data_IF_783473766643
#
_entry.id   IF_783473766643
#
_cell.length_a   1.000
_cell.length_b   1.000
_cell.length_c   1.000
_cell.angle_alpha   90.00
_cell.angle_beta   90.00
_cell.angle_gamma   90.00
#
_symmetry.space_group_name_H-M   'P 1'
#
loop_
_entity.id
_entity.type
_entity.pdbx_description
1 polymer ?
#
# COMPACT_ATOMS: atom_id res chain seq x y z
N UNK A 1 24.19 -7.44 31.64
CA UNK A 1 24.35 -8.19 32.61
C UNK A 1 23.78 -9.15 32.60
N UNK A 2 24.25 -10.04 32.24
CA UNK A 2 23.72 -11.70 32.31
C UNK A 2 23.42 -11.86 33.72
N UNK A 3 22.28 -12.06 34.09
CA UNK A 3 21.67 -12.93 35.23
C UNK A 3 22.47 -14.02 35.43
N UNK A 4 22.91 -14.00 36.42
CA UNK A 4 24.13 -15.93 36.84
C UNK A 4 22.50 -16.87 36.83
N UNK A 5 22.88 -18.22 36.84
CA UNK A 5 22.35 -18.97 36.73
C UNK A 5 21.85 -19.47 37.55
N UNK A 6 23.08 -19.46 38.82
CA UNK A 6 22.92 -19.49 40.02
C UNK A 6 21.74 -19.07 40.82
N UNK A 7 20.79 -18.01 40.66
CA UNK A 7 20.51 -17.45 41.39
C UNK A 7 18.49 -17.91 41.00
N UNK A 8 18.61 -18.49 39.89
CA UNK A 8 17.28 -19.08 39.81
C UNK A 8 17.17 -20.33 40.05
N UNK A 9 18.41 -21.38 40.87
CA UNK A 9 17.95 -22.11 40.83
C UNK A 9 17.88 -22.43 43.00
N UNK A 10 17.51 -21.26 43.94
CA UNK A 10 17.36 -20.93 45.32
C UNK A 10 15.89 -20.75 45.48
N UNK A 11 15.22 -20.23 44.26
CA UNK A 11 13.69 -20.33 44.46
C UNK A 11 13.03 -21.37 44.02
N UNK A 12 13.33 -22.19 44.16
CA UNK A 12 12.09 -23.78 43.48
C UNK A 12 12.68 -24.83 44.50
N UNK A 13 13.18 -24.42 45.56
CA UNK A 13 13.17 -25.23 46.79
C UNK A 13 13.28 -26.88 46.97
N UNK A 14 14.21 -27.45 45.57
CA UNK A 14 14.43 -28.59 45.73
C UNK A 14 15.50 -29.17 46.29
N UNK A 15 15.51 -29.63 46.95
CA UNK A 15 16.79 -30.34 47.52
C UNK A 15 17.23 -31.23 46.65
N UNK A 16 19.16 -30.88 46.52
CA UNK A 16 19.94 -31.30 46.10
C UNK A 16 20.02 -32.75 46.03
N UNK A 17 19.76 -33.87 45.34
CA UNK A 17 20.19 -35.12 45.45
C UNK A 17 21.83 -35.31 46.16
N UNK A 18 21.51 -35.55 47.52
CA UNK A 18 22.79 -36.55 48.09
C UNK A 18 23.75 -37.39 47.58
N UNK A 19 24.62 -37.16 46.99
CA UNK A 19 26.05 -37.68 46.63
C UNK A 19 26.11 -38.69 47.32
N UNK A 20 25.41 -39.76 47.21
CA UNK A 20 25.53 -41.38 48.13
C UNK A 20 27.56 -41.38 47.88
N UNK A 21 28.17 -41.33 49.09
CA UNK A 21 29.31 -41.61 48.96
C UNK A 21 29.77 -42.65 48.46
N UNK A 22 30.17 -42.83 47.79
CA UNK A 22 30.88 -44.49 47.10
C UNK A 22 32.47 -44.38 47.90
N UNK A 23 32.88 -44.68 48.90
CA UNK A 23 34.13 -45.05 49.27
C UNK A 23 34.86 -45.41 48.78
N UNK A 24 36.26 -45.07 48.62
CA UNK A 24 37.43 -46.09 47.69
C UNK A 24 37.31 -47.77 48.09
N UNK A 25 36.63 -48.87 47.76
CA UNK A 25 37.53 -49.69 48.02
C UNK A 25 38.89 -50.29 47.09
N UNK A 26 39.95 -50.24 47.76
CA UNK A 26 41.20 -50.79 47.28
C UNK A 26 41.17 -51.39 45.86
N UNK A 27 41.39 -51.46 44.91
CA UNK A 27 42.08 -51.91 43.52
C UNK A 27 42.77 -53.22 44.28
N UNK A 28 42.38 -54.52 43.90
CA UNK A 28 43.35 -55.96 43.97
C UNK A 28 42.64 -56.42 42.57
N UNK A 29 43.43 -55.51 41.26
CA UNK A 29 43.59 -56.39 40.02
C UNK A 29 44.03 -57.82 40.42
N UNK A 30 43.22 -58.38 40.23
CA UNK A 30 42.67 -60.29 39.84
C UNK A 30 43.04 -60.17 38.15
N UNK A 31 43.73 -60.84 37.51
CA UNK A 31 43.80 -60.48 35.91
C UNK A 31 42.37 -61.64 35.59
N UNK A 32 41.82 -61.19 34.80
CA UNK A 32 40.66 -61.76 34.19
C UNK A 32 41.03 -62.70 32.94
N UNK A 33 40.55 -63.91 32.64
CA UNK A 33 41.25 -64.41 31.32
C UNK A 33 40.61 -63.91 30.03
N UNK A 34 41.23 -64.21 28.98
CA UNK A 34 40.94 -63.81 27.34
C UNK A 34 39.50 -64.01 27.21
N UNK A 35 38.42 -63.32 27.11
CA UNK A 35 37.16 -63.48 26.84
C UNK A 35 35.90 -62.25 27.40
N UNK A 36 36.36 -61.72 28.41
CA UNK A 36 35.38 -61.53 29.41
C UNK A 36 35.50 -59.56 29.17
N UNK A 37 34.45 -59.16 28.87
CA UNK A 37 33.99 -57.55 28.74
C UNK A 37 34.56 -57.12 29.59
N UNK A 38 35.12 -55.98 29.94
CA UNK A 38 36.23 -54.69 31.05
C UNK A 38 34.74 -54.36 31.41
N UNK A 39 35.14 -54.00 33.06
CA UNK A 39 34.47 -53.84 33.78
C UNK A 39 33.64 -52.22 33.53
N UNK A 40 35.24 -51.62 33.35
CA UNK A 40 34.39 -50.40 32.23
C UNK A 40 33.33 -50.01 31.40
N UNK A 41 33.91 -51.22 30.20
CA UNK A 41 32.58 -51.43 29.42
C UNK A 41 30.96 -52.23 29.67
N UNK A 42 31.29 -52.90 31.11
CA UNK A 42 29.84 -53.32 31.64
C UNK A 42 29.47 -52.03 32.04
N UNK A 43 29.95 -51.16 32.89
CA UNK A 43 29.75 -49.93 33.27
C UNK A 43 28.69 -49.15 32.34
N UNK A 44 29.34 -49.16 31.14
CA UNK A 44 29.09 -47.81 30.23
C UNK A 44 27.64 -48.39 29.21
N UNK A 45 27.41 -50.24 28.75
CA UNK A 45 26.99 -50.65 28.38
C UNK A 45 25.15 -51.14 29.56
N UNK A 46 25.64 -50.84 31.27
CA UNK A 46 24.53 -50.82 32.15
C UNK A 46 24.46 -48.97 31.83
N UNK A 47 24.74 -48.21 31.49
CA UNK A 47 24.38 -46.82 31.71
C UNK A 47 23.66 -46.77 30.59
N UNK A 48 23.99 -46.94 29.47
CA UNK A 48 23.30 -47.24 27.72
C UNK A 48 22.33 -47.53 28.21
N UNK A 49 22.14 -48.70 28.69
CA UNK A 49 20.28 -49.43 29.06
C UNK A 49 19.47 -48.19 30.06
N UNK A 50 19.74 -48.02 30.90
CA UNK A 50 19.57 -47.07 31.90
C UNK A 50 19.03 -46.02 31.40
N UNK A 51 19.86 -45.36 30.55
CA UNK A 51 19.10 -44.00 29.54
C UNK A 51 18.03 -44.17 28.47
N UNK A 52 18.58 -45.53 28.00
CA UNK A 52 17.91 -45.77 26.53
C UNK A 52 16.11 -46.21 27.54
N UNK A 53 16.30 -46.96 28.28
CA UNK A 53 15.13 -46.87 29.66
C UNK A 53 14.62 -45.50 29.99
N UNK A 54 15.11 -44.65 30.68
CA UNK A 54 14.64 -43.25 31.07
C UNK A 54 14.08 -42.64 29.84
N UNK A 55 14.70 -42.85 28.97
CA UNK A 55 14.20 -42.09 27.57
C UNK A 55 12.88 -42.58 27.06
N UNK A 56 12.52 -43.47 27.00
CA UNK A 56 11.50 -44.60 26.55
C UNK A 56 10.33 -44.25 27.73
N UNK A 57 10.70 -44.06 28.52
CA UNK A 57 9.93 -43.94 29.71
C UNK A 57 9.41 -42.16 29.46
N UNK A 58 10.38 -41.54 29.14
CA UNK A 58 9.74 -40.35 29.23
C UNK A 58 8.83 -39.68 28.00
N UNK A 59 9.50 -40.47 26.71
CA UNK A 59 8.89 -40.39 25.59
C UNK A 59 7.53 -40.88 25.84
N UNK A 60 7.14 -42.16 26.34
CA UNK A 60 6.25 -42.69 26.84
C UNK A 60 5.20 -41.94 27.40
N UNK A 61 5.06 -41.00 28.57
CA UNK A 61 4.81 -40.11 29.09
C UNK A 61 4.55 -38.77 28.56
N UNK A 62 4.99 -38.33 27.83
CA UNK A 62 4.90 -36.94 26.86
C UNK A 62 3.77 -37.68 25.80
N UNK A 63 3.79 -38.91 25.65
CA UNK A 63 2.54 -39.03 24.20
C UNK A 63 1.17 -39.68 25.39
N UNK A 64 1.31 -39.88 26.33
CA UNK A 64 0.40 -39.97 26.67
C UNK A 64 -0.17 -38.78 27.15
N UNK A 65 0.75 -37.91 28.01
CA UNK A 65 0.53 -36.45 28.19
C UNK A 65 -0.50 -35.76 26.70
N UNK A 66 -0.16 -35.73 26.14
CA UNK A 66 -0.36 -35.30 24.49
C UNK A 66 -1.90 -36.16 24.18
N UNK A 67 -2.08 -37.57 24.53
CA UNK A 67 -3.11 -37.94 23.95
C UNK A 67 -4.17 -37.48 24.83
N UNK A 68 -3.66 -36.98 26.23
CA UNK A 68 -5.02 -36.83 27.12
C UNK A 68 -5.51 -35.49 27.06
N UNK A 69 -3.93 -34.55 26.78
CA UNK A 69 -4.61 -32.62 26.14
C UNK A 69 -5.47 -32.73 24.89
N UNK A 70 -5.09 -34.01 23.80
CA UNK A 70 -5.92 -33.71 22.73
C UNK A 70 -7.29 -34.00 23.05
N UNK A 71 -7.81 -35.17 23.83
CA UNK A 71 -8.89 -35.73 24.39
C UNK A 71 -9.80 -34.29 25.06
N UNK A 72 -8.88 -33.85 25.51
CA UNK A 72 -9.63 -33.03 26.31
C UNK A 72 -9.65 -31.29 25.61
N UNK A 73 -9.06 -31.20 24.31
CA UNK A 73 -9.32 -29.74 23.82
C UNK A 73 -10.36 -30.53 22.64
N UNK A 74 -10.48 -31.72 22.43
CA UNK A 74 -11.45 -32.55 21.96
C UNK A 74 -13.01 -32.56 22.75
N UNK A 75 -13.54 -32.47 23.78
CA UNK A 75 -14.37 -32.53 24.80
C UNK A 75 -14.70 -30.96 24.47
N UNK A 76 -14.11 -30.15 25.01
CA UNK A 76 -14.08 -28.34 25.13
C UNK A 76 -14.75 -28.13 23.90
N UNK A 77 -13.53 -28.55 22.52
CA UNK A 77 -14.45 -28.49 21.10
C UNK A 77 -15.92 -28.80 20.90
N UNK A 78 -16.56 -29.96 21.40
CA UNK A 78 -17.73 -30.92 21.16
C UNK A 78 -18.43 -30.01 22.49
N UNK A 79 -18.42 -29.56 23.67
CA UNK A 79 -18.80 -28.97 24.90
C UNK A 79 -19.25 -27.34 24.05
N UNK A 80 -18.33 -26.70 23.47
CA UNK A 80 -18.25 -25.45 22.98
C UNK A 80 -19.39 -25.17 21.67
N UNK A 81 -19.83 -26.39 21.31
CA UNK A 81 -20.89 -26.45 20.33
C UNK A 81 -20.34 -26.09 18.92
N UNK A 82 -19.19 -25.74 18.39
CA UNK A 82 -19.09 -24.80 17.31
C UNK A 82 -19.42 -25.22 16.30
N UNK A 83 -20.07 -24.91 15.45
CA UNK A 83 -20.66 -25.40 14.17
C UNK A 83 -19.93 -24.25 13.19
N UNK A 84 -19.62 -25.00 11.65
CA UNK A 84 -19.17 -24.26 10.77
C UNK A 84 -20.47 -23.43 10.25
N UNK A 85 -20.57 -22.17 9.96
CA UNK A 85 -21.49 -21.65 9.34
C UNK A 85 -21.83 -21.63 7.83
N UNK A 86 -20.85 -22.29 7.53
CA UNK A 86 -21.08 -22.86 5.76
C UNK A 86 -21.46 -24.13 5.30
N UNK A 87 -22.08 -24.25 6.31
CA UNK A 87 -22.76 -26.04 5.98
C UNK A 87 -23.10 -26.58 7.10
N UNK A 88 -23.33 -25.94 8.43
CA UNK A 88 -23.82 -26.35 9.49
C UNK A 88 -22.93 -27.94 10.29
N UNK A 89 -22.17 -28.25 9.90
CA UNK A 89 -21.34 -29.01 10.60
C UNK A 89 -20.63 -28.99 11.63
N UNK A 90 -21.01 -29.57 12.69
CA UNK A 90 -20.13 -29.61 13.90
C UNK A 90 -18.71 -29.37 14.35
N UNK A 91 -17.96 -28.98 14.44
CA UNK A 91 -16.64 -29.01 14.58
C UNK A 91 -16.26 -29.71 15.82
N UNK A 92 -15.99 -31.05 15.99
CA UNK A 92 -15.93 -31.60 17.25
C UNK A 92 -14.20 -32.18 17.16
N UNK A 93 -13.43 -32.05 16.44
CA UNK A 93 -11.84 -32.32 16.52
C UNK A 93 -11.23 -31.13 16.04
N UNK A 94 -9.63 -31.07 15.93
CA UNK A 94 -8.86 -29.93 15.95
C UNK A 94 -9.07 -30.47 14.37
N UNK A 95 -8.88 -31.40 13.46
CA UNK A 95 -8.70 -31.18 12.28
C UNK A 95 -9.56 -30.95 11.59
N UNK A 96 -10.97 -30.91 11.62
CA UNK A 96 -12.18 -30.51 11.59
C UNK A 96 -12.43 -29.04 12.10
N UNK A 97 -11.34 -28.26 12.62
CA UNK A 97 -11.24 -26.69 13.31
C UNK A 97 -10.14 -26.23 12.32
N UNK A 98 -8.90 -26.55 12.08
CA UNK A 98 -8.53 -26.54 10.81
C UNK A 98 -8.71 -26.32 9.90
N UNK A 99 -9.50 -27.18 8.96
CA UNK A 99 -9.90 -27.43 8.00
C UNK A 99 -11.06 -26.12 7.62
N UNK A 100 -11.92 -26.42 8.71
CA UNK A 100 -12.57 -25.23 8.86
C UNK A 100 -11.99 -23.81 8.45
N UNK A 101 -10.77 -23.75 9.34
CA UNK A 101 -10.28 -22.27 9.29
C UNK A 101 -9.37 -21.76 8.42
N UNK A 102 -8.79 -23.16 7.80
CA UNK A 102 -8.39 -23.40 6.27
C UNK A 102 -9.15 -22.78 4.95
N UNK A 103 -10.47 -23.37 5.12
CA UNK A 103 -11.90 -22.67 4.35
C UNK A 103 -11.66 -21.41 4.56
N UNK A 104 -12.07 -21.01 5.75
CA UNK A 104 -12.45 -19.91 6.17
C UNK A 104 -11.35 -18.57 5.51
N UNK A 105 -10.29 -18.97 5.67
CA UNK A 105 -8.75 -18.89 5.14
C UNK A 105 -9.27 -18.06 3.47
N UNK A 106 -9.54 -19.28 2.83
CA UNK A 106 -9.96 -19.88 1.23
C UNK A 106 -11.04 -19.30 0.65
N UNK A 107 -11.64 -19.13 1.72
CA UNK A 107 -13.49 -18.36 1.20
C UNK A 107 -13.02 -17.06 1.11
N UNK A 108 -12.41 -16.54 -0.26
CA UNK A 108 -12.38 -14.77 -0.28
C UNK A 108 -14.26 -14.88 0.43
N UNK A 109 -14.75 -14.10 1.67
CA UNK A 109 -15.44 -13.61 1.92
C UNK A 109 -16.76 -13.42 0.86
N UNK A 110 -17.45 -14.28 0.57
CA UNK A 110 -18.51 -14.34 -0.21
C UNK A 110 -19.55 -13.23 -0.37
N UNK A 111 -19.01 -11.76 0.48
CA UNK A 111 -19.44 -10.53 0.31
C UNK A 111 -18.54 -10.23 -0.88
N UNK A 112 -17.56 -10.51 -1.66
CA UNK A 112 -16.38 -9.46 -2.72
C UNK A 112 -16.89 -9.44 -3.82
N UNK A 113 -17.74 -10.30 -4.15
CA UNK A 113 -18.49 -9.95 -5.87
C UNK A 113 -19.39 -9.30 -5.83
N UNK A 114 -20.25 -9.52 -5.36
CA UNK A 114 -21.47 -8.38 -4.93
C UNK A 114 -21.00 -6.84 -5.02
N UNK A 115 -19.95 -6.63 -3.49
CA UNK A 115 -19.13 -5.51 -3.77
C UNK A 115 -17.79 -4.92 -4.54
N UNK A 116 -17.16 -5.73 -5.36
CA UNK A 116 -15.87 -5.97 -5.97
C UNK A 116 -16.92 -5.08 -7.42
N UNK A 117 -17.91 -5.49 -8.13
CA UNK A 117 -18.72 -5.25 -8.89
C UNK A 117 -19.46 -3.16 -8.64
N UNK A 118 -19.79 -3.41 -7.72
CA UNK A 118 -19.88 -2.00 -6.51
C UNK A 118 -18.90 -1.09 -7.00
N UNK A 119 -17.88 -1.35 -5.92
CA UNK A 119 -16.73 -1.12 -5.96
C UNK A 119 -15.97 -0.13 -7.19
N UNK A 120 -16.11 -1.41 -7.86
CA UNK A 120 -15.56 -0.75 -8.95
C UNK A 120 -16.55 -0.23 -9.89
N UNK A 121 -17.51 0.27 -9.94
CA UNK A 121 -18.64 1.03 -10.44
C UNK A 121 -18.29 2.42 -9.74
N UNK A 122 -18.35 2.44 -8.43
CA UNK A 122 -18.25 3.68 -7.38
C UNK A 122 -17.05 4.21 -7.81
N UNK A 123 -15.87 3.43 -8.06
CA UNK A 123 -13.98 3.79 -8.65
C UNK A 123 -14.53 4.85 -10.16
N UNK A 124 -14.77 3.83 -10.81
CA UNK A 124 -15.12 4.08 -12.14
C UNK A 124 -15.97 5.82 -12.41
N UNK A 125 -16.90 5.88 -11.58
CA UNK A 125 -17.76 7.41 -11.53
C UNK A 125 -16.68 7.98 -10.59
N UNK A 126 -15.99 8.00 -9.25
CA UNK A 126 -15.33 8.44 -8.74
C UNK A 126 -14.05 9.05 -9.83
N UNK A 127 -13.43 8.20 -10.67
CA UNK A 127 -12.48 8.80 -11.96
C UNK A 127 -13.38 9.86 -12.75
N UNK A 128 -14.36 9.76 -12.90
CA UNK A 128 -15.06 10.84 -13.87
C UNK A 128 -15.17 11.90 -13.06
N UNK A 129 -15.59 11.66 -11.91
CA UNK A 129 -15.57 13.49 -11.08
C UNK A 129 -14.40 13.69 -10.77
N UNK A 130 -13.43 13.31 -10.41
CA UNK A 130 -11.94 13.29 -10.78
C UNK A 130 -11.53 14.78 -12.00
N UNK A 131 -11.95 13.92 -13.01
CA UNK A 131 -11.90 14.85 -14.57
C UNK A 131 -12.74 16.02 -14.47
N UNK A 132 -14.41 16.14 -13.72
CA UNK A 132 -14.78 17.02 -13.44
C UNK A 132 -14.02 18.07 -12.66
N UNK A 133 -13.60 17.84 -11.17
CA UNK A 133 -13.02 18.32 -10.42
C UNK A 133 -11.80 17.48 -9.88
N UNK A 134 -10.69 18.22 -9.87
CA UNK A 134 -9.24 17.02 -9.86
C UNK A 134 -8.85 17.37 -8.32
N UNK A 135 -10.06 18.57 -7.41
CA UNK A 135 -9.58 18.36 -5.90
C UNK A 135 -10.75 17.41 -5.06
N UNK A 136 -11.10 16.26 -6.15
CA UNK A 136 -11.95 15.32 -5.45
C UNK A 136 -11.26 14.10 -5.55
N UNK A 137 -10.60 13.61 -4.73
CA UNK A 137 -10.01 12.12 -4.76
C UNK A 137 -10.45 11.13 -3.96
N UNK A 138 -11.64 11.12 -3.05
CA UNK A 138 -12.11 10.57 -2.54
C UNK A 138 -13.67 10.77 -2.13
N UNK A 139 -14.67 9.47 -1.81
CA UNK A 139 -15.96 9.57 -1.81
C UNK A 139 -15.95 10.47 -0.15
N UNK A 140 -14.69 10.74 0.60
CA UNK A 140 -14.84 11.57 1.81
C UNK A 140 -14.82 12.51 1.50
N UNK A 141 -14.10 13.19 0.39
CA UNK A 141 -13.99 14.87 -0.18
C UNK A 141 -15.29 15.24 -0.58
N UNK A 142 -16.07 14.14 -1.09
CA UNK A 142 -17.52 14.55 -1.82
C UNK A 142 -18.68 14.86 -0.34
N UNK A 143 -18.62 14.73 0.82
CA UNK A 143 -18.86 15.13 2.02
C UNK A 143 -18.45 16.43 2.74
N UNK A 144 -16.98 17.17 1.99
CA UNK A 144 -16.67 18.14 3.02
C UNK A 144 -16.41 19.76 2.27
N UNK A 145 -17.33 19.04 1.20
CA UNK A 145 -17.47 20.08 -0.28
C UNK A 145 -18.95 20.92 0.06
N UNK A 146 -18.77 22.50 0.07
CA UNK A 146 -20.01 23.07 -0.18
C UNK A 146 -20.92 22.50 -1.31
N UNK A 147 -22.24 22.37 -0.51
CA UNK A 147 -23.58 21.67 -1.13
C UNK A 147 -23.29 20.14 -0.89
N UNK A 148 -22.35 19.28 -0.32
CA UNK A 148 -22.47 17.82 -0.05
C UNK A 148 -23.77 16.97 0.65
N UNK A 149 -24.71 18.30 1.57
CA UNK A 149 -25.67 17.73 1.47
C UNK A 149 -26.88 17.59 0.53
N UNK A 150 -26.57 18.45 -0.53
CA UNK A 150 -27.60 18.23 -1.97
C UNK A 150 -27.02 17.18 -2.40
N UNK A 151 -25.69 16.86 -2.76
CA UNK A 151 -25.43 15.92 -3.07
C UNK A 151 -25.43 14.28 -2.61
N UNK A 152 -26.13 14.25 -1.52
CA UNK A 152 -26.38 13.22 -0.32
C UNK A 152 -27.75 12.76 -0.54
N UNK A 153 -28.54 13.97 -0.27
CA UNK A 153 -29.80 13.39 -1.22
C UNK A 153 -29.85 13.55 -2.07
N UNK A 154 -29.09 14.07 -3.61
CA UNK A 154 -29.64 13.21 -4.63
C UNK A 154 -29.27 11.43 -4.98
N UNK A 155 -27.93 11.20 -4.17
CA UNK A 155 -27.25 9.60 -3.75
C UNK A 155 -28.31 9.15 -3.35
N UNK A 156 -28.85 9.35 -2.42
CA UNK A 156 -30.29 8.66 -1.45
C UNK A 156 -31.27 8.39 -2.30
N UNK A 157 -32.07 9.68 -3.26
CA UNK A 157 -32.55 9.64 -4.21
C UNK A 157 -32.64 8.11 -5.03
N UNK A 158 -31.15 8.01 -5.32
CA UNK A 158 -30.90 6.79 -6.15
C UNK A 158 -30.22 7.58 -7.32
N UNK A 159 -29.36 8.41 -7.43
CA UNK A 159 -29.06 8.84 -8.55
C UNK A 159 -27.73 8.34 -8.65
N UNK A 160 -26.82 8.19 -9.61
CA UNK A 160 -25.06 8.47 -9.81
C UNK A 160 -24.82 8.98 -9.04
N UNK A 161 -23.33 8.41 -8.98
CA UNK A 161 -22.34 9.73 -8.19
C UNK A 161 -21.85 11.02 -8.80
N UNK A 162 -21.60 10.34 -10.21
CA UNK A 162 -21.51 11.61 -11.35
C UNK A 162 -22.64 12.51 -11.55
N UNK A 163 -23.98 11.93 -11.87
CA UNK A 163 -25.22 12.32 -12.01
C UNK A 163 -25.45 13.73 -10.58
N UNK A 164 -25.44 13.18 -9.38
CA UNK A 164 -25.71 13.85 -8.41
C UNK A 164 -24.34 15.01 -8.07
N UNK A 165 -23.09 14.35 -8.63
CA UNK A 165 -22.40 15.70 -8.65
C UNK A 165 -22.20 16.53 -9.38
N UNK A 166 -22.98 16.46 -11.04
CA UNK A 166 -23.37 17.39 -11.45
C UNK A 166 -24.28 18.47 -11.42
N UNK A 167 -25.71 17.65 -10.78
CA UNK A 167 -26.84 18.86 -10.26
C UNK A 167 -26.11 19.34 -9.24
N UNK A 168 -25.50 18.51 -8.60
CA UNK A 168 -25.30 20.09 -7.02
C UNK A 168 -23.94 20.78 -7.32
N UNK A 169 -23.34 20.78 -8.65
CA UNK A 169 -22.38 21.53 -9.14
C UNK A 169 -22.85 22.22 -10.34
N UNK A 170 -23.74 22.20 -11.09
CA UNK A 170 -24.35 22.82 -12.24
C UNK A 170 -24.08 24.04 -12.38
N UNK A 171 -24.59 25.28 -11.03
CA UNK A 171 -24.28 26.54 -11.28
C UNK A 171 -23.08 26.90 -11.63
N UNK A 172 -22.00 25.98 -10.63
CA UNK A 172 -20.97 26.80 -10.50
C UNK A 172 -19.73 26.35 -11.47
N UNK A 173 -20.34 24.90 -12.19
CA UNK A 173 -19.61 24.42 -13.44
C UNK A 173 -20.28 25.89 -14.54
N UNK A 174 -21.23 26.24 -15.08
CA UNK A 174 -21.84 26.99 -15.94
C UNK A 174 -20.98 28.53 -15.45
N UNK A 175 -20.83 28.91 -14.19
CA UNK A 175 -19.84 29.78 -13.99
C UNK A 175 -18.97 29.67 -14.72
N UNK A 176 -17.57 28.62 -14.24
CA UNK A 176 -16.60 28.60 -14.53
C UNK A 176 -16.74 28.27 -15.88
N UNK A 177 -16.96 27.90 -17.02
CA UNK A 177 -16.74 27.46 -18.45
C UNK A 177 -17.75 28.80 -19.09
N UNK A 178 -18.67 29.58 -18.19
CA UNK A 178 -19.00 31.16 -19.14
C UNK A 178 -18.03 32.43 -18.83
N UNK A 179 -16.86 31.74 -16.98
CA UNK A 179 -15.41 32.86 -17.09
C UNK A 179 -14.80 32.63 -17.97
N UNK A 180 -14.32 31.23 -18.26
CA UNK A 180 -13.11 30.40 -19.06
C UNK A 180 -13.39 30.88 -20.23
N UNK A 181 -14.25 30.50 -21.02
CA UNK A 181 -14.98 31.40 -22.28
C UNK A 181 -14.95 33.24 -22.16
N UNK A 182 -15.19 33.81 -21.41
CA UNK A 182 -14.93 35.27 -21.54
C UNK A 182 -13.35 35.81 -21.35
N UNK A 183 -12.61 34.74 -20.67
CA UNK A 183 -10.94 34.84 -20.79
C UNK A 183 -11.02 34.36 -22.09
N UNK A 184 -11.51 33.26 -22.96
CA UNK A 184 -10.46 33.03 -23.83
C UNK A 184 -11.01 33.82 -24.99
N UNK A 185 -11.94 34.90 -24.79
CA UNK A 185 -12.44 35.71 -25.88
C UNK A 185 -11.80 37.17 -25.56
N UNK A 186 -11.21 37.28 -24.18
CA UNK A 186 -10.02 38.31 -23.96
C UNK A 186 -8.85 38.36 -24.37
N UNK A 187 -8.52 36.74 -24.26
CA UNK A 187 -7.31 36.39 -24.80
C UNK A 187 -6.77 36.33 -26.40
N UNK A 188 -8.18 36.39 -27.13
CA UNK A 188 -7.91 36.30 -28.90
C UNK A 188 -8.83 37.91 -29.01
N UNK A 189 -9.25 38.63 -28.16
CA UNK A 189 -9.12 40.13 -28.54
C UNK A 189 -7.53 40.45 -28.38
N UNK A 190 -7.19 40.56 -27.47
CA UNK A 190 -5.49 40.90 -26.91
C UNK A 190 -4.31 40.31 -27.83
N UNK A 191 -4.40 38.94 -28.28
CA UNK A 191 -4.06 38.71 -29.25
C UNK A 191 -3.75 39.07 -30.74
N UNK A 192 -5.05 39.56 -30.96
CA UNK A 192 -5.69 40.31 -32.13
C UNK A 192 -5.37 41.87 -32.05
N UNK A 193 -5.19 42.56 -30.88
CA UNK A 193 -5.17 44.05 -31.04
C UNK A 193 -3.35 44.30 -31.18
N UNK A 194 -2.58 42.84 -30.82
CA UNK A 194 -1.21 43.12 -31.44
C UNK A 194 -0.94 42.95 -32.53
N UNK A 195 -1.68 41.97 -33.52
CA UNK A 195 -1.86 41.91 -34.94
C UNK A 195 -2.13 43.62 -35.83
N UNK A 196 -3.26 44.29 -35.40
CA UNK A 196 -3.26 45.17 -35.62
C UNK A 196 -2.27 46.53 -35.24
N UNK A 197 -2.00 46.65 -34.20
CA UNK A 197 -1.00 47.42 -33.98
C UNK A 197 0.67 47.23 -34.44
N UNK A 198 1.02 46.23 -35.35
CA UNK A 198 1.80 45.79 -35.67
C UNK A 198 1.73 46.42 -37.32
N UNK A 199 0.40 46.11 -38.14
CA UNK A 199 -0.09 46.42 -39.15
C UNK A 199 -0.13 47.96 -39.15
N UNK A 200 -0.39 48.80 -37.93
CA UNK A 200 -0.53 50.13 -37.96
C UNK A 200 0.77 50.37 -38.03
N UNK A 201 2.04 49.98 -37.32
CA UNK A 201 3.04 50.61 -37.17
C UNK A 201 3.75 50.50 -38.71
N UNK A 202 3.67 50.22 -39.44
CA UNK A 202 3.93 49.75 -40.85
C UNK A 202 3.35 51.30 -42.06
N UNK A 203 2.21 50.88 -41.61
CA UNK A 203 1.27 52.04 -42.50
C UNK A 203 1.35 53.27 -42.60
N UNK A 204 2.08 53.80 -41.60
CA UNK A 204 2.51 55.79 -41.40
C UNK A 204 3.54 55.87 -41.89
N UNK A 205 4.84 55.27 -42.50
CA UNK A 205 5.68 55.93 -43.09
C UNK A 205 5.52 56.16 -44.70
N UNK A 206 5.91 57.59 -45.23
CA UNK A 206 5.54 57.60 -46.49
C UNK A 206 6.96 57.18 -47.25
N UNK A 207 6.33 56.63 -48.20
CA UNK A 207 7.28 55.73 -48.79
C UNK A 207 7.82 56.55 -49.97
N UNK A 208 9.00 56.42 -49.97
CA UNK A 208 10.36 57.00 -50.59
C UNK A 208 9.66 57.17 -52.02
N UNK A 209 9.46 57.91 -52.81
CA UNK A 209 9.31 58.14 -54.31
C UNK A 209 11.01 57.66 -55.13
N UNK A 210 10.15 56.45 -56.15
CA UNK A 210 11.24 55.87 -56.84
C UNK A 210 12.20 56.74 -57.22
N UNK A 211 12.34 58.07 -57.44
CA UNK A 211 13.29 59.05 -58.36
C UNK A 211 14.45 59.43 -57.10
N UNK A 212 14.07 59.77 -55.99
CA UNK A 212 14.68 60.01 -54.97
C UNK A 212 15.38 58.71 -54.56
N UNK A 213 15.08 57.42 -54.52
CA UNK A 213 15.60 56.20 -54.14
C UNK A 213 16.47 55.67 -54.97
N UNK A 214 16.41 55.92 -56.40
CA UNK A 214 17.43 55.86 -57.53
C UNK A 214 18.63 56.70 -57.20
N UNK A 215 18.57 58.33 -56.98
CA UNK A 215 19.33 59.55 -56.54
C UNK A 215 20.28 58.80 -55.07
N UNK A 216 19.60 58.47 -54.16
CA UNK A 216 20.54 57.70 -53.12
C UNK A 216 21.41 56.55 -53.25
N UNK A 217 20.63 55.77 -54.56
CA UNK A 217 21.91 54.55 -54.50
C UNK A 217 22.74 55.20 -55.56
N UNK A 218 22.81 56.25 -56.78
CA UNK A 218 23.72 56.50 -57.49
C UNK A 218 24.74 57.03 -56.60
N UNK A 219 24.29 57.62 -55.23
CA UNK A 219 25.12 58.39 -54.47
C UNK A 219 25.98 57.57 -53.27
N UNK A 220 24.87 56.46 -52.72
CA UNK A 220 25.57 55.81 -51.94
C UNK A 220 25.08 54.46 -52.54
N UNK A 221 26.12 53.93 -53.22
CA UNK A 221 25.73 51.99 -53.75
C UNK A 221 26.19 51.35 -53.21
N UNK A 222 26.47 51.07 -52.00
CA UNK A 222 26.04 50.00 -50.97
C UNK A 222 24.97 50.11 -49.69
N UNK A 223 24.32 51.38 -49.90
CA UNK A 223 22.83 51.67 -48.93
C UNK A 223 21.78 50.97 -49.42
N UNK A 224 21.44 49.71 -48.73
CA UNK A 224 20.03 48.86 -48.71
C UNK A 224 18.84 49.62 -48.71
N UNK A 225 17.72 49.54 -49.36
CA UNK A 225 16.64 50.12 -49.99
C UNK A 225 15.49 50.12 -48.16
N UNK A 226 16.11 49.50 -47.09
CA UNK A 226 15.21 49.67 -45.53
C UNK A 226 16.25 50.87 -44.80
N UNK A 227 17.30 50.69 -45.35
CA UNK A 227 18.17 52.03 -44.98
C UNK A 227 17.84 53.26 -45.70
N UNK A 228 17.68 53.05 -46.52
CA UNK A 228 17.26 55.10 -47.36
C UNK A 228 16.07 55.24 -47.08
N UNK A 229 14.81 54.30 -46.99
CA UNK A 229 13.66 54.32 -46.25
C UNK A 229 13.50 54.85 -45.11
N UNK A 230 14.77 54.10 -43.86
CA UNK A 230 14.26 55.01 -42.77
C UNK A 230 14.81 56.04 -42.37
N UNK A 231 16.15 56.66 -43.14
CA UNK A 231 16.34 57.97 -43.36
C UNK A 231 15.59 58.80 -43.74
N UNK A 232 14.76 58.38 -45.26
CA UNK A 232 13.56 59.32 -45.29
C UNK A 232 12.33 59.56 -44.45
N UNK A 233 11.74 58.71 -43.52
CA UNK A 233 10.96 58.47 -42.61
C UNK A 233 11.47 59.26 -41.81
N UNK A 234 12.38 59.58 -41.25
CA UNK A 234 13.31 60.19 -39.85
C UNK A 234 13.31 61.91 -40.53
N UNK A 235 14.04 62.19 -42.01
CA UNK A 235 13.44 63.57 -42.18
C UNK A 235 12.45 64.04 -42.64
N UNK A 236 11.61 63.26 -43.32
CA UNK A 236 9.98 63.72 -43.82
C UNK A 236 9.23 64.00 -42.27
N UNK A 237 9.39 62.89 -41.46
CA UNK A 237 8.24 62.76 -40.07
C UNK A 237 8.64 63.81 -39.48
N UNK A 238 9.25 65.12 -39.58
CA UNK A 238 9.69 65.87 -38.25
C UNK A 238 9.12 67.37 -38.58
N UNK A 239 7.86 67.66 -39.00
CA UNK A 239 7.51 69.09 -39.10
C UNK A 239 5.91 68.99 -38.11
#
# INVERSE_FOLDING_TARGET
MELNQEQVYEALGVEQPQQEQTQPVQDQEQPTQPGEMSLEQRRENAARRRREETRAAIEQAVEQERTHAQQDVEQVLRDAGLKNPTDGTPITNMEQYRAWKQDQSETPTHQSQPNRAMEAQVEAELAQIRQLNPNIRSVGDLLTMPRAREFYQLVKRGNTFVDAYKLAHYDQLTQQAAAAARQQAQNLARSKGHLVAATQRGKGGASVPAEEMNLFRAFNPQASEAAIQAYYNKYQGGN
#
